data_IF_679187088003
#
_entry.id   IF_679187088003
#
_cell.length_a   1.000
_cell.length_b   1.000
_cell.length_c   1.000
_cell.angle_alpha   90.00
_cell.angle_beta   90.00
_cell.angle_gamma   90.00
#
_symmetry.space_group_name_H-M   'P 1'
#
loop_
_entity.id
_entity.type
_entity.pdbx_description
1 polymer ?
#
# COMPACT_ATOMS: atom_id res chain seq x y z
N UNK A 1 0.96 -4.70 7.07
CA UNK A 1 0.26 -4.48 6.33
C UNK A 1 1.27 -3.44 5.24
N UNK A 2 1.37 -3.54 4.43
CA UNK A 2 2.31 -2.44 3.53
C UNK A 2 1.14 -1.21 2.76
N UNK A 3 1.16 0.17 3.10
CA UNK A 3 0.65 1.20 2.38
C UNK A 3 1.54 1.08 0.94
N UNK A 4 0.64 2.06 -0.05
CA UNK A 4 1.17 2.21 -1.46
C UNK A 4 2.24 2.67 -1.92
N UNK A 5 2.74 3.38 -0.58
CA UNK A 5 4.08 3.52 -1.42
C UNK A 5 5.25 2.95 -0.97
N UNK A 6 5.03 2.12 0.23
CA UNK A 6 6.04 0.66 0.36
C UNK A 6 5.90 -0.60 -0.82
N UNK A 7 4.62 -1.02 -1.07
CA UNK A 7 3.69 -1.62 -2.36
C UNK A 7 4.99 -1.30 -3.49
N UNK A 8 4.76 0.28 -3.44
CA UNK A 8 5.70 0.82 -5.16
C UNK A 8 6.82 1.03 -5.00
N UNK A 9 7.52 1.05 -3.27
CA UNK A 9 8.98 1.00 -3.44
C UNK A 9 9.70 -0.69 -3.50
N UNK A 10 9.31 -1.44 -3.27
CA UNK A 10 9.48 -2.70 -3.28
C UNK A 10 9.25 -3.48 -4.62
N UNK A 11 7.85 -2.99 -5.06
CA UNK A 11 7.39 -4.22 -6.49
C UNK A 11 7.84 -3.01 -7.45
N UNK A 12 7.60 -2.07 -7.90
CA UNK A 12 7.89 -1.04 -8.73
C UNK A 12 8.53 -0.56 -9.51
N UNK A 13 9.60 0.15 -8.02
CA UNK A 13 11.07 0.68 -8.18
C UNK A 13 12.53 0.06 -8.50
N UNK A 14 13.26 -0.13 -9.38
CA UNK A 14 14.51 0.06 -9.68
C UNK A 14 15.43 -0.13 -8.50
N UNK A 15 15.23 0.71 -7.63
CA UNK A 15 16.27 1.25 -6.59
C UNK A 15 16.34 0.15 -5.88
N UNK A 16 18.10 -0.20 -5.37
CA UNK A 16 18.06 -1.40 -4.55
C UNK A 16 17.66 -0.23 -2.89
N UNK A 17 16.83 -1.37 -2.16
CA UNK A 17 16.26 -1.20 -0.79
C UNK A 17 16.13 -2.36 -0.10
N UNK A 18 17.82 -2.35 0.17
CA UNK A 18 18.21 -3.46 1.29
C UNK A 18 17.50 -4.06 2.57
N UNK A 19 17.11 -2.77 3.25
CA UNK A 19 16.61 -2.90 4.39
C UNK A 19 14.97 -3.51 4.45
N UNK A 20 14.38 -2.58 3.35
CA UNK A 20 13.09 -3.01 3.28
C UNK A 20 13.18 -4.27 2.97
N UNK A 21 14.08 -4.72 2.15
CA UNK A 21 13.72 -6.11 1.29
C UNK A 21 14.54 -7.14 2.36
N UNK A 22 15.09 -7.06 3.01
CA UNK A 22 15.21 -7.75 4.11
C UNK A 22 14.33 -7.78 5.20
N UNK A 23 13.60 -6.56 5.47
CA UNK A 23 11.92 -7.23 6.49
C UNK A 23 11.13 -7.83 5.89
N UNK A 24 11.23 -7.55 4.43
CA UNK A 24 9.98 -8.15 3.30
C UNK A 24 10.34 -9.93 2.95
N UNK A 25 11.76 -10.55 2.93
CA UNK A 25 12.34 -11.84 2.70
C UNK A 25 12.43 -12.34 4.16
N UNK A 26 12.39 -11.57 4.85
CA UNK A 26 12.40 -12.05 6.43
C UNK A 26 11.25 -12.50 7.32
N UNK A 27 10.28 -12.21 6.15
CA UNK A 27 8.85 -12.28 6.63
C UNK A 27 8.09 -12.95 5.82
N UNK A 28 7.15 -14.39 6.58
CA UNK A 28 6.47 -15.24 6.36
C UNK A 28 5.77 -14.69 5.01
N UNK A 29 5.50 -14.44 3.77
CA UNK A 29 4.59 -14.37 2.86
C UNK A 29 3.12 -14.00 3.24
N UNK A 30 2.80 -15.06 4.21
CA UNK A 30 1.32 -15.67 4.53
C UNK A 30 1.02 -14.14 5.22
N UNK A 31 2.02 -13.64 6.07
CA UNK A 31 2.43 -12.29 6.99
C UNK A 31 1.99 -10.89 6.26
N UNK A 32 1.61 -11.04 5.17
CA UNK A 32 2.37 -9.59 4.74
C UNK A 32 1.06 -9.53 3.75
N UNK A 33 0.25 -8.31 3.67
CA UNK A 33 -0.87 -7.87 3.40
C UNK A 33 -0.70 -6.71 2.34
N UNK A 34 -1.47 -6.70 1.27
CA UNK A 34 -1.51 -5.28 0.92
C UNK A 34 -3.10 -4.82 0.77
N UNK A 35 -3.10 -3.90 1.15
CA UNK A 35 -5.20 -3.61 0.97
C UNK A 35 -5.73 -3.34 -0.67
N UNK A 36 -6.60 -3.73 -0.18
CA UNK A 36 -7.53 -3.81 -1.83
C UNK A 36 -7.38 -2.40 -2.51
N UNK A 37 -7.34 -1.12 -1.50
CA UNK A 37 -6.83 -0.05 -1.54
C UNK A 37 -5.82 0.37 -2.56
N UNK A 38 -4.75 -0.66 -2.04
CA UNK A 38 -3.50 -0.51 -2.80
C UNK A 38 -3.81 -0.98 -4.15
N UNK A 39 -3.89 -1.85 -4.17
CA UNK A 39 -4.22 -2.44 -5.42
C UNK A 39 -4.86 -2.28 -6.36
N UNK A 40 -6.15 -1.57 -6.08
CA UNK A 40 -7.12 -0.47 -6.90
C UNK A 40 -6.37 0.99 -7.16
N UNK A 41 -5.42 1.50 -6.90
CA UNK A 41 -4.60 2.08 -7.03
C UNK A 41 -3.25 1.89 -7.92
N UNK A 42 -2.79 1.14 -7.47
CA UNK A 42 -1.81 0.31 -8.93
C UNK A 42 -2.22 0.09 -9.70
N UNK A 43 -3.36 -0.76 -10.20
CA UNK A 43 -4.28 -0.82 -11.81
C UNK A 43 -4.61 0.39 -12.30
N UNK A 44 -4.76 1.00 -11.42
CA UNK A 44 -5.76 2.21 -12.35
C UNK A 44 -4.26 3.33 -12.97
N UNK A 45 -3.10 3.46 -11.95
CA UNK A 45 -1.72 3.77 -12.83
C UNK A 45 -1.90 2.88 -13.31
N UNK A 46 -2.04 2.07 -13.80
CA UNK A 46 -1.23 1.29 -14.83
C UNK A 46 -1.98 1.45 -16.16
N UNK A 47 -3.30 1.47 -16.04
CA UNK A 47 -4.50 1.51 -16.64
C UNK A 47 -4.67 2.69 -17.70
N UNK A 48 -4.27 3.84 -16.66
CA UNK A 48 -4.08 5.58 -16.93
C UNK A 48 -2.45 5.88 -17.72
N UNK A 49 -1.61 4.99 -17.54
CA UNK A 49 0.10 4.95 -18.21
C UNK A 49 -0.73 4.41 -19.54
N UNK A 50 -1.12 3.19 -20.27
CA UNK A 50 -1.68 2.62 -20.87
C UNK A 50 -2.55 4.13 -21.85
N UNK A 51 -3.57 4.38 -21.29
CA UNK A 51 -4.54 5.31 -22.00
C UNK A 51 -3.58 6.41 -22.37
N UNK A 52 -2.62 7.00 -21.87
CA UNK A 52 -1.40 7.95 -22.13
C UNK A 52 -0.83 7.68 -23.12
N UNK A 53 -0.25 6.74 -23.45
CA UNK A 53 0.63 6.15 -24.03
C UNK A 53 0.50 4.91 -25.36
N UNK A 54 -0.95 5.34 -25.53
CA UNK A 54 -1.50 3.84 -26.53
C UNK A 54 -0.91 4.29 -28.02
N UNK A 55 -0.61 5.84 -28.12
CA UNK A 55 -0.19 5.87 -29.88
C UNK A 55 1.33 5.62 -29.72
N UNK A 56 1.99 4.90 -28.73
CA UNK A 56 3.47 5.46 -28.90
C UNK A 56 4.24 4.25 -28.19
N UNK A 57 5.64 3.94 -28.62
CA UNK A 57 6.07 2.56 -28.15
C UNK A 57 6.20 2.53 -26.28
N UNK A 58 5.79 3.42 -25.95
CA UNK A 58 5.81 3.79 -24.37
C UNK A 58 4.02 2.91 -24.13
N UNK A 59 3.28 2.05 -24.87
CA UNK A 59 2.34 1.51 -23.89
C UNK A 59 2.88 0.35 -23.52
N UNK A 60 4.05 0.10 -24.08
CA UNK A 60 4.61 -0.95 -23.14
C UNK A 60 4.94 -1.48 -21.80
N UNK A 61 5.62 0.22 -21.53
CA UNK A 61 5.77 0.85 -20.18
C UNK A 61 4.20 0.38 -19.19
N UNK A 62 3.39 0.71 -19.88
CA UNK A 62 2.15 1.00 -19.03
C UNK A 62 1.50 -0.81 -19.12
N UNK A 63 1.78 -1.70 -19.78
CA UNK A 63 1.39 -3.41 -20.02
C UNK A 63 2.64 -4.31 -18.94
N UNK A 64 3.81 -3.24 -19.09
CA UNK A 64 4.80 -4.06 -17.77
C UNK A 64 4.53 -3.59 -16.63
N UNK A 65 4.06 -2.52 -16.37
CA UNK A 65 3.86 -2.21 -14.46
C UNK A 65 2.81 -2.72 -14.54
N UNK A 66 1.49 -2.97 -15.56
CA UNK A 66 0.25 -3.30 -14.97
C UNK A 66 0.65 -5.48 -14.68
N UNK A 67 1.71 -5.87 -15.52
CA UNK A 67 2.08 -7.44 -15.52
C UNK A 67 2.62 -7.14 -14.05
N UNK A 68 3.85 -6.73 -13.73
CA UNK A 68 4.73 -6.42 -12.29
C UNK A 68 3.39 -6.46 -11.28
N UNK A 69 2.19 -5.20 -11.55
CA UNK A 69 1.34 -5.04 -10.51
C UNK A 69 0.79 -6.19 -10.02
N UNK A 70 0.28 -7.29 -11.34
CA UNK A 70 -0.93 -8.58 -10.87
C UNK A 70 0.21 -9.80 -10.37
N UNK A 71 1.05 -9.70 -10.59
CA UNK A 71 2.34 -10.64 -10.30
C UNK A 71 2.46 -10.36 -8.51
N UNK A 72 3.06 -9.15 -8.11
CA UNK A 72 3.29 -8.70 -6.87
C UNK A 72 1.72 -9.12 -5.89
N UNK A 73 0.40 -8.98 -6.68
CA UNK A 73 -0.86 -9.00 -5.84
C UNK A 73 -1.37 -10.37 -6.16
N UNK A 74 -0.22 -11.20 -7.04
CA UNK A 74 -0.61 -12.97 -6.53
C UNK A 74 0.32 -13.61 -5.71
N UNK A 75 1.65 -12.84 -5.46
CA UNK A 75 2.21 -13.14 -4.06
C UNK A 75 1.62 -13.33 -2.92
N UNK A 76 1.04 -11.98 -2.84
CA UNK A 76 0.73 -11.90 -0.90
C UNK A 76 -0.89 -11.69 -0.91
N UNK A 77 -1.03 -11.65 0.46
CA UNK A 77 -2.65 -11.46 0.73
C UNK A 77 -3.31 -10.23 0.41
N UNK A 78 -4.55 -9.79 -0.18
CA UNK A 78 -5.31 -8.77 -0.08
C UNK A 78 -6.14 -8.62 0.54
N UNK A 79 -5.99 -7.36 1.83
CA UNK A 79 -7.17 -7.39 2.81
C UNK A 79 -8.34 -6.47 2.05
N UNK A 80 -9.51 -7.07 2.84
CA UNK A 80 -10.77 -6.35 1.63
C UNK A 80 -10.64 -5.06 2.08
N UNK A 81 -11.40 -4.07 2.18
CA UNK A 81 -12.05 -2.80 2.40
C UNK A 81 -13.91 -3.65 2.60
N UNK A 82 -14.25 -3.78 3.75
CA UNK A 82 -15.67 -5.10 3.76
C UNK A 82 -16.38 -3.97 5.00
N UNK A 83 -17.08 -3.83 5.43
CA UNK A 83 -18.29 -3.35 6.54
C UNK A 83 -17.53 -3.01 7.23
N UNK A 84 -16.35 -4.05 8.06
CA UNK A 84 -15.58 -3.91 9.62
C UNK A 84 -14.64 -2.42 9.34
N UNK A 85 -13.84 -2.77 8.03
CA UNK A 85 -13.18 -1.66 7.68
C UNK A 85 -13.77 -0.50 7.44
N UNK A 86 -15.02 -0.09 6.66
CA UNK A 86 -15.53 0.69 6.72
C UNK A 86 -16.30 1.56 8.27
N UNK A 87 -16.60 0.53 9.12
CA UNK A 87 -17.02 1.05 10.67
C UNK A 87 -16.35 1.87 10.98
N UNK A 88 -14.35 1.07 11.31
CA UNK A 88 -13.01 2.08 11.18
C UNK A 88 -13.01 3.36 10.95
N UNK A 89 -13.10 3.26 9.70
CA UNK A 89 -12.90 4.41 8.79
C UNK A 89 -14.15 5.49 9.75
N UNK A 90 -15.16 5.47 9.56
CA UNK A 90 -15.96 6.34 10.24
C UNK A 90 -15.93 6.75 11.38
N UNK A 91 -15.09 5.55 12.36
CA UNK A 91 -14.87 6.66 13.52
C UNK A 91 -13.07 7.00 13.27
N UNK A 92 -12.65 7.50 12.44
CA UNK A 92 -11.65 8.05 12.56
C UNK A 92 -12.18 9.44 11.88
N UNK A 93 -11.66 10.50 13.41
CA UNK A 93 -11.40 12.01 12.94
C UNK A 93 -11.92 12.52 11.92
N UNK A 94 -12.85 13.21 11.73
CA UNK A 94 -12.70 13.90 10.01
C UNK A 94 -11.71 15.18 9.81
N UNK A 95 -10.45 15.83 10.73
CA UNK A 95 -9.84 16.41 10.78
C UNK A 95 -8.69 15.57 10.00
N UNK A 96 -8.70 14.77 11.30
CA UNK A 96 -7.47 13.36 11.16
C UNK A 96 -7.87 12.50 9.41
N UNK A 97 -8.82 12.52 8.85
CA UNK A 97 -9.27 12.02 7.00
C UNK A 97 -8.63 12.80 6.31
N UNK A 98 -8.72 14.30 6.87
CA UNK A 98 -8.27 15.50 5.83
C UNK A 98 -6.81 15.43 5.80
N UNK A 99 -6.16 15.39 7.15
CA UNK A 99 -4.68 15.53 7.08
C UNK A 99 -4.02 14.29 6.55
N UNK A 100 -4.39 12.91 6.51
CA UNK A 100 -3.86 12.00 6.45
C UNK A 100 -4.32 11.47 4.46
N UNK A 101 -5.89 12.36 3.95
CA UNK A 101 -6.14 11.88 2.81
C UNK A 101 -7.39 11.02 3.05
N UNK A 102 -8.57 10.38 2.13
CA UNK A 102 -9.37 9.60 2.13
C UNK A 102 -8.96 8.55 1.55
N UNK A 103 -7.77 8.51 0.75
CA UNK A 103 -7.19 7.18 0.80
C UNK A 103 -6.79 6.20 1.82
N UNK A 104 -5.50 7.24 2.23
CA UNK A 104 -4.28 6.38 3.34
C UNK A 104 -5.54 6.33 4.36
N UNK A 105 -6.45 7.20 4.63
CA UNK A 105 -7.63 6.44 5.63
C UNK A 105 -8.60 5.17 5.21
N UNK A 106 -8.39 5.12 4.54
CA UNK A 106 -9.49 3.66 4.76
C UNK A 106 -7.98 2.77 4.07
N UNK A 107 -7.24 2.88 3.96
CA UNK A 107 -5.84 1.95 4.39
C UNK A 107 -5.69 1.76 5.66
N UNK A 108 -5.65 2.49 6.46
CA UNK A 108 -5.76 2.77 7.91
C UNK A 108 -6.83 2.38 8.84
N UNK A 109 -8.11 2.24 8.09
CA UNK A 109 -9.35 1.83 8.79
C UNK A 109 -9.14 0.28 8.53
N UNK A 110 -8.71 -0.22 7.09
CA UNK A 110 -8.67 -1.61 7.32
C UNK A 110 -7.27 -2.67 7.61
N UNK A 111 -6.68 -1.86 7.81
CA UNK A 111 -5.51 -2.18 9.06
C UNK A 111 -6.32 -2.68 10.50
N UNK A 112 -6.28 -1.13 10.87
CA UNK A 112 -7.97 -1.16 12.19
C UNK A 112 -8.67 -2.20 12.95
N UNK A 113 -8.91 -2.66 11.28
CA UNK A 113 -10.23 -3.51 11.65
C UNK A 113 -9.68 -4.70 12.19
N UNK A 114 -8.55 -5.08 11.69
CA UNK A 114 -7.99 -6.54 11.63
C UNK A 114 -6.58 -6.63 12.57
N UNK A 115 -6.21 -5.49 13.50
CA UNK A 115 -5.71 -5.14 14.36
C UNK A 115 -3.86 -5.48 13.75
N UNK A 116 -3.89 -4.81 12.01
CA UNK A 116 -2.70 -5.36 11.36
C UNK A 116 -1.72 -3.89 11.75
N UNK A 117 -0.32 -3.85 11.78
CA UNK A 117 0.43 -2.63 11.38
C UNK A 117 0.66 -2.50 9.95
N UNK A 118 0.74 -1.38 9.94
CA UNK A 118 0.70 -0.42 8.94
C UNK A 118 2.39 -0.48 8.68
N UNK A 119 2.65 -0.60 7.50
CA UNK A 119 4.62 -0.48 6.94
C UNK A 119 4.76 0.78 5.62
N UNK A 120 4.66 1.72 6.31
CA UNK A 120 4.80 3.47 5.89
C UNK A 120 6.43 4.01 5.80
N UNK A 121 6.80 4.66 5.42
CA UNK A 121 7.41 5.72 5.50
C UNK A 121 7.29 7.33 6.20
N UNK A 122 5.50 7.25 5.90
CA UNK A 122 4.67 8.37 6.44
C UNK A 122 4.21 8.58 7.79
N UNK A 123 4.82 7.88 8.77
CA UNK A 123 4.89 7.25 9.89
C UNK A 123 4.12 8.50 10.54
N UNK A 124 4.51 10.17 10.29
CA UNK A 124 3.61 11.32 11.03
C UNK A 124 2.59 11.18 10.93
N UNK A 125 2.25 10.73 9.36
CA UNK A 125 0.06 10.98 9.30
C UNK A 125 -0.22 9.69 9.88
N UNK A 126 0.17 8.61 9.37
CA UNK A 126 -0.55 7.24 10.28
C UNK A 126 -0.58 7.39 11.74
N UNK A 127 0.10 7.98 12.77
CA UNK A 127 0.32 8.00 13.66
C UNK A 127 -0.78 9.12 14.07
N UNK A 128 -1.03 9.47 13.47
CA UNK A 128 -2.49 10.72 13.73
C UNK A 128 -3.64 10.09 13.76
N UNK A 129 -3.91 8.68 13.17
CA UNK A 129 -4.80 7.99 13.67
C UNK A 129 -5.46 6.73 15.02
N UNK A 130 -6.18 6.93 15.68
CA UNK A 130 -6.22 6.38 16.79
C UNK A 130 -6.07 4.92 17.43
N UNK A 131 -5.09 4.15 17.66
CA UNK A 131 -5.00 2.58 18.11
C UNK A 131 -4.18 2.13 16.93
N UNK A 132 -3.80 3.14 15.98
CA UNK A 132 -3.04 2.20 14.56
C UNK A 132 -1.45 1.92 14.91
N UNK A 133 -1.21 1.06 15.25
CA UNK A 133 0.52 0.45 15.02
C UNK A 133 0.79 0.63 13.88
N UNK A 134 2.18 1.61 13.38
CA UNK A 134 2.64 1.57 12.44
C UNK A 134 3.79 1.76 12.48
N UNK A 135 5.06 1.66 11.53
CA UNK A 135 6.16 0.76 11.54
C UNK A 135 7.25 1.12 9.86
N UNK A 136 8.65 1.72 9.98
CA UNK A 136 8.81 1.99 8.77
C UNK A 136 9.93 0.79 8.51
N UNK A 137 9.97 0.13 7.44
CA UNK A 137 10.71 -0.96 7.04
C UNK A 137 11.93 -0.36 5.89
N UNK A 138 12.06 0.73 6.33
CA UNK A 138 13.02 1.56 5.33
C UNK A 138 14.16 1.59 6.21
N UNK A 139 14.08 2.08 7.41
CA UNK A 139 14.90 2.34 8.09
C UNK A 139 15.26 0.99 9.41
N UNK A 140 16.60 1.20 9.48
CA UNK A 140 16.85 0.31 10.53
C UNK A 140 16.35 -0.16 12.03
N UNK A 141 16.56 -0.63 12.23
CA UNK A 141 15.55 -1.16 14.04
C UNK A 141 16.67 0.16 14.98
N UNK A 142 15.77 1.19 15.65
CA UNK A 142 16.66 1.61 16.44
C UNK A 142 17.59 1.05 18.09
#
# INVERSE_FOLDING_TARGET
>A
MLDSDIYTLYFTRESPQPILEGHILGTDPSLIWISVVTAEESIRGAFKLIKDTQNTARVTLGYQFLSKTLYALKKYQILPFDAASYERFQRIPIEVRRDIKTRDSRIAASALSRDFKVVTRNLKHFRLVPGLECVDWTQPDP
#
